data_IF_539989702884
#
_entry.id   IF_539989702884
#
_cell.length_a   1.000
_cell.length_b   1.000
_cell.length_c   1.000
_cell.angle_alpha   90.00
_cell.angle_beta   90.00
_cell.angle_gamma   90.00
#
_symmetry.space_group_name_H-M   'P 1'
#
loop_
_entity.id
_entity.type
_entity.pdbx_description
1 polymer ?
#
# COMPACT_ATOMS: atom_id res chain seq x y z
N UNK A 1 -18.67 -40.61 5.64
CA UNK A 1 -17.70 -40.44 4.89
C UNK A 1 -18.70 -39.15 4.40
N UNK A 2 -18.64 -37.81 4.90
CA UNK A 2 -19.40 -36.81 4.63
C UNK A 2 -18.30 -35.21 4.43
N UNK A 3 -17.31 -35.19 5.05
CA UNK A 3 -16.21 -34.98 4.76
C UNK A 3 -15.74 -34.05 3.26
N UNK A 4 -15.74 -34.91 2.40
CA UNK A 4 -16.01 -34.42 0.80
C UNK A 4 -16.57 -33.37 0.26
N UNK A 5 -17.80 -33.50 0.92
CA UNK A 5 -18.84 -32.17 0.34
C UNK A 5 -18.66 -30.72 0.58
N UNK A 6 -18.24 -30.46 1.79
CA UNK A 6 -18.14 -29.32 2.44
C UNK A 6 -16.78 -28.34 1.51
N UNK A 7 -15.63 -29.13 1.09
CA UNK A 7 -14.44 -28.68 -0.08
C UNK A 7 -14.81 -27.88 -1.16
N UNK A 8 -16.10 -28.48 -1.92
CA UNK A 8 -16.66 -27.92 -3.09
C UNK A 8 -17.55 -26.99 -2.71
N UNK A 9 -18.09 -26.41 -1.27
CA UNK A 9 -18.70 -25.25 -0.73
C UNK A 9 -17.47 -23.88 -0.98
N UNK A 10 -16.75 -24.45 0.36
CA UNK A 10 -15.76 -23.50 0.38
C UNK A 10 -14.86 -22.57 -0.60
N UNK A 11 -14.90 -23.19 -1.90
CA UNK A 11 -14.11 -22.82 -2.76
C UNK A 11 -15.23 -22.79 -4.03
N UNK A 12 -16.45 -22.79 -3.73
CA UNK A 12 -17.20 -22.23 -5.22
C UNK A 12 -17.01 -20.70 -5.53
N UNK A 13 -16.74 -20.00 -4.70
CA UNK A 13 -16.62 -18.67 -5.03
C UNK A 13 -15.61 -18.18 -5.91
N UNK A 14 -14.49 -19.25 -5.94
CA UNK A 14 -13.46 -19.34 -6.79
C UNK A 14 -13.50 -19.84 -8.07
N UNK A 15 -15.49 -20.76 -8.21
CA UNK A 15 -15.48 -20.78 -9.56
C UNK A 15 -15.87 -20.04 -10.65
N UNK A 16 -16.35 -18.89 -10.02
CA UNK A 16 -16.68 -17.78 -11.24
C UNK A 16 -15.45 -16.96 -11.53
N UNK A 17 -15.19 -17.08 -13.07
CA UNK A 17 -14.24 -16.48 -13.82
C UNK A 17 -13.90 -14.84 -13.12
N UNK A 18 -15.13 -14.25 -12.75
CA UNK A 18 -14.51 -12.24 -12.69
C UNK A 18 -14.40 -12.66 -10.97
N UNK A 19 -14.93 -13.46 -9.91
CA UNK A 19 -13.72 -13.38 -8.81
C UNK A 19 -12.86 -14.17 -8.55
N UNK A 20 -12.58 -15.08 -9.63
CA UNK A 20 -10.98 -15.19 -9.43
C UNK A 20 -9.99 -14.55 -9.81
N UNK A 21 -10.83 -13.29 -10.93
CA UNK A 21 -9.29 -12.32 -11.40
C UNK A 21 -9.30 -11.02 -10.23
N UNK A 22 -10.78 -11.00 -9.77
CA UNK A 22 -10.49 -10.23 -8.70
C UNK A 22 -9.37 -10.68 -7.80
N UNK A 23 -10.06 -12.06 -7.11
CA UNK A 23 -9.22 -12.16 -5.96
C UNK A 23 -7.58 -12.73 -6.12
N UNK A 24 -7.14 -12.85 -7.29
CA UNK A 24 -5.91 -13.13 -7.90
C UNK A 24 -5.30 -11.58 -8.01
N UNK A 25 -5.73 -10.43 -8.20
CA UNK A 25 -5.84 -9.63 -8.32
C UNK A 25 -5.36 -8.75 -7.00
N UNK A 26 -6.53 -8.77 -5.98
CA UNK A 26 -6.24 -8.86 -4.61
C UNK A 26 -4.79 -9.19 -3.83
N UNK A 27 -4.48 -10.89 -4.39
CA UNK A 27 -3.55 -10.80 -4.06
C UNK A 27 -2.27 -10.38 -4.12
N UNK A 28 -1.87 -10.62 -5.43
CA UNK A 28 -1.07 -9.49 -6.06
C UNK A 28 -0.77 -8.02 -5.56
N UNK A 29 -1.83 -7.53 -5.40
CA UNK A 29 -1.69 -5.91 -4.72
C UNK A 29 -1.50 -5.70 -3.38
N UNK A 30 -2.10 -7.02 -2.53
CA UNK A 30 -1.29 -7.09 -1.39
C UNK A 30 0.38 -7.79 -1.40
N UNK A 31 0.68 -8.36 -1.90
CA UNK A 31 1.94 -8.92 -2.03
C UNK A 31 2.99 -7.65 -2.43
N UNK A 32 1.86 -6.75 -3.48
CA UNK A 32 3.44 -5.44 -3.54
C UNK A 32 3.02 -4.75 -2.88
N UNK A 33 2.03 -4.26 -2.21
CA UNK A 33 2.28 -3.67 -1.15
C UNK A 33 2.95 -3.89 0.20
N UNK A 34 3.40 -4.99 0.52
CA UNK A 34 4.19 -5.58 1.45
C UNK A 34 5.47 -5.16 1.31
N UNK A 35 5.97 -5.91 0.03
CA UNK A 35 6.99 -6.01 -0.79
C UNK A 35 7.87 -4.28 -0.87
N UNK A 36 6.48 -3.46 -1.41
CA UNK A 36 7.01 -1.69 -0.88
C UNK A 36 7.56 -1.04 0.29
N UNK A 37 6.94 -2.13 1.42
CA UNK A 37 7.10 -1.77 2.53
C UNK A 37 8.50 -2.21 3.31
N UNK A 38 8.51 -3.16 2.79
CA UNK A 38 10.15 -3.95 3.02
C UNK A 38 11.00 -3.36 2.29
N UNK A 39 10.94 -3.25 1.09
CA UNK A 39 12.09 -2.11 -0.36
C UNK A 39 12.53 -0.92 0.53
N UNK A 40 11.23 0.10 1.21
CA UNK A 40 11.22 0.90 1.32
C UNK A 40 12.53 0.70 2.52
N UNK A 41 12.12 0.34 3.53
CA UNK A 41 12.83 0.44 5.10
C UNK A 41 14.28 -0.14 4.79
N UNK A 42 14.50 -1.04 4.21
CA UNK A 42 15.79 -1.58 3.28
C UNK A 42 16.31 -0.45 2.64
N UNK A 43 15.81 0.57 2.10
CA UNK A 43 16.55 1.63 1.31
C UNK A 43 17.06 2.77 1.92
N UNK A 44 16.10 2.92 3.20
CA UNK A 44 16.63 3.77 4.17
C UNK A 44 17.40 3.07 4.99
N UNK A 45 17.53 2.08 5.50
CA UNK A 45 18.77 1.44 6.18
C UNK A 45 20.10 1.14 5.09
N UNK A 46 19.89 1.04 3.37
CA UNK A 46 21.03 1.47 3.21
C UNK A 46 21.63 2.80 3.13
N UNK A 47 20.82 3.95 3.38
CA UNK A 47 21.00 5.39 2.86
C UNK A 47 21.67 5.68 4.20
N UNK A 48 21.03 5.85 5.10
CA UNK A 48 21.22 6.64 6.72
C UNK A 48 22.49 5.31 7.82
N UNK A 49 22.53 4.25 7.46
CA UNK A 49 23.40 3.45 8.04
C UNK A 49 22.96 3.22 9.69
N UNK A 50 22.37 4.06 10.01
CA UNK A 50 21.77 3.67 11.51
C UNK A 50 20.33 3.53 11.57
N UNK A 51 19.96 2.85 12.56
CA UNK A 51 18.61 2.16 13.06
C UNK A 51 17.33 3.08 13.94
N UNK A 52 18.05 4.13 14.42
CA UNK A 52 17.07 5.44 14.97
C UNK A 52 16.72 6.18 13.71
N UNK A 53 17.38 6.29 12.27
CA UNK A 53 16.20 7.27 11.15
C UNK A 53 15.17 5.62 10.54
N UNK A 54 15.46 4.83 10.85
CA UNK A 54 14.30 4.09 10.26
C UNK A 54 13.43 3.87 11.17
N UNK A 55 13.36 3.92 12.68
CA UNK A 55 12.55 3.84 13.73
C UNK A 55 11.86 5.41 13.38
N UNK A 56 12.14 6.42 12.76
CA UNK A 56 11.44 7.63 12.78
C UNK A 56 10.78 7.26 11.09
N UNK A 57 11.38 7.14 10.72
CA UNK A 57 10.85 6.93 8.80
C UNK A 57 9.06 6.05 9.17
N UNK A 58 9.45 5.19 10.28
CA UNK A 58 8.68 4.08 10.48
C UNK A 58 6.99 4.81 11.20
N UNK A 59 8.13 5.97 12.19
CA UNK A 59 6.52 6.55 12.91
C UNK A 59 6.17 7.27 12.09
N UNK A 60 6.97 8.51 11.42
CA UNK A 60 6.29 9.52 10.33
C UNK A 60 5.26 8.97 9.44
N UNK A 61 5.29 7.62 9.05
CA UNK A 61 4.53 6.84 7.90
C UNK A 61 2.96 6.87 8.75
N UNK A 62 3.01 6.70 10.20
CA UNK A 62 1.68 6.55 10.82
C UNK A 62 1.05 8.08 11.04
N UNK A 63 1.90 9.24 10.89
CA UNK A 63 1.68 10.14 11.21
C UNK A 63 0.39 10.71 10.39
N UNK A 64 0.60 10.27 8.79
CA UNK A 64 -0.62 10.97 7.94
C UNK A 64 -1.70 10.57 8.48
N UNK A 65 -1.99 8.92 8.33
CA UNK A 65 -3.01 7.57 8.65
C UNK A 65 -3.57 8.52 9.96
N UNK A 66 -2.81 9.13 10.91
CA UNK A 66 -3.07 9.57 12.15
C UNK A 66 -3.80 10.92 11.82
N UNK A 67 -3.73 12.05 10.98
CA UNK A 67 -4.02 12.87 10.68
C UNK A 67 -5.55 13.27 9.77
N UNK A 68 -5.33 12.03 8.95
CA UNK A 68 -6.21 12.30 7.60
C UNK A 68 -7.15 10.83 8.10
N UNK A 69 -7.13 10.50 8.95
CA UNK A 69 -8.43 8.89 8.94
C UNK A 69 -9.26 9.71 9.41
N UNK A 70 -9.55 10.84 10.68
CA UNK A 70 -11.07 11.01 11.18
C UNK A 70 -11.41 11.71 9.61
N UNK A 71 -11.01 12.24 9.18
CA UNK A 71 -11.62 13.20 7.85
C UNK A 71 -11.75 12.03 6.33
N UNK A 72 -11.52 10.92 6.52
CA UNK A 72 -11.26 10.09 5.52
C UNK A 72 -12.86 9.36 5.59
N UNK A 73 -13.28 9.10 6.34
CA UNK A 73 -14.39 8.94 6.93
C UNK A 73 -15.34 9.29 6.33
N UNK A 74 -15.30 10.91 6.45
CA UNK A 74 -16.71 11.77 6.29
C UNK A 74 -16.57 12.11 4.55
N UNK A 75 -15.10 11.97 4.06
CA UNK A 75 -15.30 11.68 2.31
C UNK A 75 -15.65 10.65 2.17
N UNK A 76 -15.23 9.47 2.44
CA UNK A 76 -15.81 8.64 2.18
C UNK A 76 -17.14 8.13 1.67
N UNK A 77 -18.16 8.85 2.91
CA UNK A 77 -19.21 8.75 3.01
C UNK A 77 -20.41 9.89 2.03
N UNK A 78 -19.54 10.61 1.10
CA UNK A 78 -19.72 12.01 0.53
C UNK A 78 -19.36 11.98 -0.95
N UNK A 79 -18.23 11.34 -1.20
CA UNK A 79 -17.92 10.81 -2.47
C UNK A 79 -18.00 9.50 -3.31
N UNK A 80 -18.13 9.38 -4.76
CA UNK A 80 -18.52 8.01 -5.60
C UNK A 80 -17.00 7.55 -5.16
N UNK A 81 -17.47 6.30 -4.65
CA UNK A 81 -15.86 4.89 -3.79
C UNK A 81 -15.55 5.25 -5.53
N UNK A 82 -15.98 4.87 -6.64
CA UNK A 82 -14.77 4.23 -7.49
C UNK A 82 -13.71 5.79 -7.81
N UNK A 83 -14.37 7.05 -7.94
CA UNK A 83 -13.45 8.36 -8.25
C UNK A 83 -12.74 8.29 -6.85
N UNK A 84 -13.00 7.95 -5.71
CA UNK A 84 -12.06 8.29 -4.28
C UNK A 84 -10.74 7.17 -4.17
N UNK A 85 -11.74 6.06 -5.07
CA UNK A 85 -10.21 4.81 -4.97
C UNK A 85 -9.40 5.46 -6.76
N UNK A 86 -9.75 5.91 -7.38
CA UNK A 86 -8.78 6.02 -8.17
C UNK A 86 -8.15 7.58 -8.16
N UNK A 87 -8.43 8.42 -7.93
CA UNK A 87 -8.31 9.80 -7.03
C UNK A 87 -6.83 9.21 -5.60
N UNK A 88 -7.27 8.67 -4.90
CA UNK A 88 -6.10 7.72 -3.84
C UNK A 88 -4.85 6.74 -4.53
N UNK A 89 -5.38 6.15 -5.42
CA UNK A 89 -4.75 5.75 -6.00
C UNK A 89 -3.51 6.49 -6.86
N UNK A 90 -4.49 7.14 -7.61
CA UNK A 90 -3.24 8.12 -8.50
C UNK A 90 -2.59 9.16 -8.07
N UNK A 91 -2.97 9.88 -6.75
CA UNK A 91 -2.16 10.47 -5.58
C UNK A 91 -0.90 9.78 -5.32
N UNK A 92 -1.31 8.18 -4.73
CA UNK A 92 0.20 7.15 -4.24
C UNK A 92 0.75 7.43 -5.41
N UNK A 93 0.51 6.99 -6.88
CA UNK A 93 1.25 6.41 -8.01
C UNK A 93 2.44 7.67 -8.11
N UNK A 94 1.47 8.86 -8.03
CA UNK A 94 2.03 9.94 -8.40
C UNK A 94 3.60 10.67 -7.39
N UNK A 95 3.14 10.26 -6.34
CA UNK A 95 4.46 10.46 -4.85
C UNK A 95 5.15 9.17 -5.21
N UNK A 96 4.92 7.95 -5.86
CA UNK A 96 5.54 7.01 -6.03
C UNK A 96 6.96 7.14 -7.14
N UNK A 97 6.39 7.65 -8.23
CA UNK A 97 6.93 8.08 -9.30
C UNK A 97 7.83 9.67 -8.80
N UNK A 98 7.32 10.39 -8.09
CA UNK A 98 8.24 11.51 -7.39
C UNK A 98 9.49 10.92 -7.42
N UNK A 99 9.16 10.00 -6.27
CA UNK A 99 10.21 9.24 -5.26
C UNK A 99 11.33 8.49 -6.53
N UNK A 100 10.73 7.84 -7.13
CA UNK A 100 11.69 7.36 -8.12
C UNK A 100 12.84 8.27 -9.06
N UNK A 101 12.41 9.52 -9.56
CA UNK A 101 12.94 10.03 -10.41
C UNK A 101 13.28 10.43 -8.84
N UNK A 102 13.69 10.86 -7.67
CA UNK A 102 14.14 11.49 -6.85
C UNK A 102 15.54 10.23 -6.63
N UNK A 103 15.60 9.39 -6.84
CA UNK A 103 16.01 8.20 -6.57
C UNK A 103 17.19 8.32 -7.44
N UNK A 104 16.64 8.19 -9.18
CA UNK A 104 17.69 8.19 -10.15
C UNK A 104 18.52 9.53 -10.35
N UNK A 105 18.46 10.41 -9.21
CA UNK A 105 19.20 11.64 -9.72
C UNK A 105 19.91 11.58 -8.82
N UNK A 106 20.55 10.75 -7.75
CA UNK A 106 21.33 10.57 -6.87
C UNK A 106 21.10 11.85 -5.32
N UNK A 107 20.14 12.43 -5.93
CA UNK A 107 19.69 13.37 -4.57
C UNK A 107 19.07 13.29 -3.37
N UNK A 108 19.24 12.16 -3.11
CA UNK A 108 18.37 11.31 -1.79
C UNK A 108 19.06 11.79 -0.81
N UNK A 109 17.90 12.80 0.05
CA UNK A 109 18.24 13.37 1.45
C UNK A 109 16.52 12.32 2.52
N UNK A 110 17.17 11.84 3.53
CA UNK A 110 16.35 10.82 4.18
C UNK A 110 14.60 11.82 4.27
N UNK A 111 14.76 13.14 4.19
CA UNK A 111 13.46 13.79 4.30
C UNK A 111 12.13 13.74 3.40
N UNK A 112 13.08 13.00 2.14
CA UNK A 112 12.06 12.48 1.13
C UNK A 112 10.89 11.19 1.24
N UNK A 113 11.84 10.45 1.98
CA UNK A 113 11.09 9.27 2.17
C UNK A 113 9.96 9.35 3.23
N UNK A 114 10.34 10.81 4.16
CA UNK A 114 9.48 11.23 5.18
C UNK A 114 8.38 11.74 4.83
N UNK A 115 8.14 12.57 3.59
CA UNK A 115 7.15 13.42 3.05
C UNK A 115 6.33 12.21 2.02
N UNK A 116 6.99 11.64 1.85
CA UNK A 116 6.25 10.86 0.87
C UNK A 116 5.74 9.44 1.49
N UNK A 117 5.50 9.49 3.06
CA UNK A 117 5.37 7.89 3.75
C UNK A 117 3.92 8.45 4.24
#
# INVERSE_FOLDING_TARGET
MKAVSTLRGTFASLEDRRYRFFWLSCVAMYAAMQMQIVVRLWLVYDLSGSALDLGLVGAAAGAPILLVSPYAGVIADRVDKRSLLIASQGVAAALTLLIAVLITLEAIAVWHLIVAS
#
